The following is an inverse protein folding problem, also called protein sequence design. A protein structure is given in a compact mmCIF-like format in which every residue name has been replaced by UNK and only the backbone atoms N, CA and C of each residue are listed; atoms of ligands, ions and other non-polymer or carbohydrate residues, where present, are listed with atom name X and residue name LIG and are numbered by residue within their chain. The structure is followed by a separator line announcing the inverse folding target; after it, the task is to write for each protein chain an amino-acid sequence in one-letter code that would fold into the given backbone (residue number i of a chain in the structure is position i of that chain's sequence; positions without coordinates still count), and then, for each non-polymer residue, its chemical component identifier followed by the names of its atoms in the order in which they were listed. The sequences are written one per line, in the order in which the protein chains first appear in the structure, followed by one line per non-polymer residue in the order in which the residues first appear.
data_IF_954026478622
#
_entry.id   IF_954026478622
#
_cell.length_a   1.000
_cell.length_b   1.000
_cell.length_c   1.000
_cell.angle_alpha   90.00
_cell.angle_beta   90.00
_cell.angle_gamma   90.00
#
_symmetry.space_group_name_H-M   'P 1'
#
loop_
_entity.id
_entity.type
_entity.pdbx_description
1 polymer ?
#
# COMPACT_ATOMS: atom_id res chain seq x y z
N UNK A 1 -2.26 -26.41 9.86
CA UNK A 1 -1.63 -25.23 8.94
C UNK A 1 -0.64 -25.17 9.94
N UNK A 2 0.88 -25.20 9.71
CA UNK A 2 2.03 -25.08 10.15
C UNK A 2 2.60 -23.52 9.94
N UNK A 3 2.83 -23.41 11.16
CA UNK A 3 3.58 -21.88 10.95
C UNK A 3 4.84 -21.59 10.25
N UNK A 4 5.41 -22.74 10.29
CA UNK A 4 6.15 -22.17 9.14
C UNK A 4 5.70 -21.82 7.85
N UNK A 5 4.78 -22.31 7.43
CA UNK A 5 4.23 -22.30 6.04
C UNK A 5 3.90 -20.51 5.83
N UNK A 6 2.90 -19.71 7.26
CA UNK A 6 3.01 -18.72 7.21
C UNK A 6 3.82 -17.78 6.92
N UNK A 7 5.31 -17.89 7.69
CA UNK A 7 6.02 -17.77 7.32
C UNK A 7 6.92 -17.25 6.05
N UNK A 8 6.88 -18.55 5.18
CA UNK A 8 6.79 -18.34 4.06
C UNK A 8 5.91 -17.65 2.65
N UNK A 9 4.64 -16.97 3.27
CA UNK A 9 3.70 -15.96 2.45
C UNK A 9 4.19 -14.80 2.20
N UNK A 10 4.20 -14.15 1.58
CA UNK A 10 4.69 -13.03 0.83
C UNK A 10 3.32 -12.17 0.06
N UNK A 11 2.80 -10.69 0.33
CA UNK A 11 2.11 -9.75 -0.18
C UNK A 11 2.55 -8.24 -0.68
N UNK A 12 1.80 -8.00 -1.66
CA UNK A 12 2.61 -7.25 -2.56
C UNK A 12 2.18 -5.56 -1.70
N UNK A 13 2.87 -4.79 -1.04
CA UNK A 13 2.82 -3.72 0.09
C UNK A 13 2.99 -2.29 -0.92
N UNK A 14 1.78 -1.78 -1.14
CA UNK A 14 2.91 -0.34 -1.92
C UNK A 14 2.73 0.78 -0.83
N UNK A 15 2.39 0.95 0.40
CA UNK A 15 2.41 1.96 1.65
C UNK A 15 2.75 1.27 2.78
N UNK A 16 3.04 1.50 3.95
CA UNK A 16 2.91 1.10 4.76
C UNK A 16 2.90 2.79 6.33
N UNK A 17 2.53 3.06 6.87
CA UNK A 17 1.50 4.49 7.26
C UNK A 17 2.16 3.74 9.15
N UNK A 18 2.70 4.91 10.09
CA UNK A 18 2.89 4.59 11.32
C UNK A 18 1.91 5.48 11.71
N UNK A 19 1.33 5.31 13.03
CA UNK A 19 1.14 6.03 13.81
C UNK A 19 -0.39 7.09 13.44
N UNK A 20 -1.24 6.30 12.84
CA UNK A 20 -2.21 6.51 12.47
C UNK A 20 -3.71 6.36 13.29
N UNK A 21 -3.58 7.15 13.93
CA UNK A 21 -5.04 7.75 14.89
C UNK A 21 -6.06 8.26 14.42
N UNK A 22 -6.70 7.75 13.12
CA UNK A 22 -7.84 8.01 12.63
C UNK A 22 -8.59 7.11 12.02
N UNK A 23 -7.83 5.93 11.69
CA UNK A 23 -8.21 4.68 10.75
C UNK A 23 -8.11 3.62 11.95
N UNK A 24 -9.27 4.02 13.39
CA UNK A 24 -9.56 3.15 14.15
C UNK A 24 -8.94 3.72 15.45
N UNK A 25 -9.29 2.50 16.19
CA UNK A 25 -9.13 2.83 17.93
C UNK A 25 -7.59 2.74 18.58
N UNK A 26 -7.05 3.73 18.82
CA UNK A 26 -5.47 4.02 19.39
C UNK A 26 -4.02 4.28 18.49
N UNK A 27 -3.54 3.68 18.27
CA UNK A 27 -2.44 4.48 17.40
C UNK A 27 -2.05 3.25 16.47
N UNK A 28 -2.42 3.17 15.45
CA UNK A 28 -1.96 1.80 14.50
C UNK A 28 -0.86 1.99 13.44
N UNK A 29 -0.15 1.22 12.79
CA UNK A 29 0.42 0.72 12.09
C UNK A 29 -0.48 0.28 10.96
N UNK A 30 -0.53 1.08 9.81
CA UNK A 30 -1.56 0.44 8.34
C UNK A 30 -0.03 0.08 7.19
N UNK A 31 -0.78 -1.12 6.75
CA UNK A 31 -0.34 -1.79 5.80
C UNK A 31 -1.04 -1.85 4.48
N UNK A 32 -0.48 -1.22 3.97
CA UNK A 32 -1.32 -1.03 2.58
C UNK A 32 -0.94 -2.37 1.56
N UNK A 33 -1.90 -2.94 0.94
CA UNK A 33 -1.79 -4.11 0.31
C UNK A 33 -1.83 -3.60 -1.42
N UNK A 34 -1.73 -4.32 -2.65
CA UNK A 34 -1.73 -4.13 -3.62
C UNK A 34 -3.20 -5.11 -3.78
N UNK A 35 -3.76 -5.26 -5.08
CA UNK A 35 -4.89 -5.42 -4.97
C UNK A 35 -6.56 -5.03 -4.72
N UNK A 36 -7.40 -4.40 -5.42
CA UNK A 36 -8.57 -4.09 -5.04
C UNK A 36 -9.54 -4.50 -6.09
N UNK A 37 -10.53 -5.89 -6.24
CA UNK A 37 -11.19 -6.05 -7.02
C UNK A 37 -12.28 -5.07 -7.56
N UNK A 38 -12.40 -4.04 -6.62
CA UNK A 38 -13.53 -3.01 -7.25
C UNK A 38 -13.06 -1.55 -7.82
N UNK A 39 -13.95 -1.08 -8.47
CA UNK A 39 -13.77 0.08 -9.69
C UNK A 39 -14.41 1.39 -8.89
N UNK A 40 -14.49 1.20 -7.96
CA UNK A 40 -15.33 2.74 -7.46
C UNK A 40 -14.63 4.14 -7.63
N UNK A 41 -15.85 4.77 -7.87
CA UNK A 41 -15.69 6.12 -8.40
C UNK A 41 -14.82 7.24 -7.88
N UNK A 42 -14.87 7.19 -6.35
CA UNK A 42 -14.28 7.65 -5.72
C UNK A 42 -13.81 7.34 -4.71
N UNK A 43 -12.34 6.10 -5.48
CA UNK A 43 -11.40 5.07 -4.64
C UNK A 43 -10.11 6.20 -4.05
N UNK A 44 -10.22 6.20 -3.09
CA UNK A 44 -9.32 6.94 -2.22
C UNK A 44 -7.61 6.36 -2.55
N UNK A 45 -7.62 5.27 -2.76
CA UNK A 45 -6.43 4.87 -3.10
C UNK A 45 -6.81 4.20 -4.07
N UNK A 46 -6.78 4.70 -5.51
CA UNK A 46 -7.18 3.83 -6.84
C UNK A 46 -5.28 3.06 -7.34
N UNK A 47 -4.42 3.66 -6.55
CA UNK A 47 -2.68 2.60 -7.08
C UNK A 47 -2.82 1.31 -6.40
N UNK A 48 -4.23 1.49 -5.49
CA UNK A 48 -4.28 -0.52 -5.00
C UNK A 48 -5.25 -1.37 -5.89
N UNK A 49 -5.25 -1.18 -6.77
CA UNK A 49 -6.38 -1.93 -7.57
C UNK A 49 -5.65 -2.71 -8.41
N UNK A 50 -4.53 -2.31 -9.00
CA UNK A 50 -4.03 -3.42 -9.62
C UNK A 50 -2.99 -4.28 -8.75
N UNK A 51 -3.17 -6.32 -9.21
CA UNK A 51 -2.54 -7.11 -8.38
C UNK A 51 -0.97 -6.62 -8.79
N UNK A 52 -0.46 -6.00 -9.74
CA UNK A 52 1.08 -5.92 -10.00
C UNK A 52 2.25 -4.49 -9.24
N UNK A 53 3.61 -4.49 -8.95
CA UNK A 53 3.84 -4.24 -8.78
C UNK A 53 3.97 -2.63 -9.94
N UNK A 54 4.02 -1.27 -9.55
CA UNK A 54 3.62 -0.32 -10.36
C UNK A 54 4.66 0.65 -10.28
N UNK A 55 5.83 1.61 -10.91
CA UNK A 55 6.24 2.73 -10.34
C UNK A 55 5.30 3.68 -9.49
N UNK A 56 5.88 3.68 -8.73
CA UNK A 56 5.10 5.07 -7.68
C UNK A 56 5.61 6.44 -8.25
N UNK A 57 5.48 7.48 -8.67
CA UNK A 57 5.56 8.51 -8.81
C UNK A 57 5.24 9.53 -7.92
N UNK A 58 5.87 10.21 -7.51
CA UNK A 58 5.74 11.77 -6.89
C UNK A 58 6.88 12.83 -7.40
N UNK A 59 5.96 13.94 -7.89
CA UNK A 59 6.94 14.44 -8.63
C UNK A 59 7.87 15.64 -7.68
N UNK A 60 7.44 16.03 -6.09
CA UNK A 60 8.28 16.26 -5.47
C UNK A 60 9.21 15.58 -4.72
N UNK A 61 9.39 14.28 -4.87
CA UNK A 61 9.80 13.04 -4.36
C UNK A 61 11.27 12.64 -5.59
N UNK A 62 11.05 12.68 -6.62
CA UNK A 62 11.32 11.92 -7.94
C UNK A 62 12.37 12.87 -8.43
N UNK A 63 13.36 12.43 -9.33
CA UNK A 63 14.54 12.89 -9.70
C UNK A 63 14.01 13.90 -10.70
N UNK A 64 14.25 14.91 -10.57
CA UNK A 64 14.08 15.98 -12.31
C UNK A 64 15.38 15.68 -12.59
N UNK A 65 15.25 16.38 -14.44
CA UNK A 65 16.53 16.53 -15.39
C UNK A 65 16.93 18.40 -14.92
N UNK A 66 16.14 18.93 -14.23
CA UNK A 66 16.94 20.23 -14.24
C UNK A 66 17.29 20.18 -12.22
N UNK A 67 18.79 19.95 -12.37
CA UNK A 67 19.46 20.09 -10.99
C UNK A 67 20.88 21.32 -11.57
#
# INVERSE_FOLDING_TARGET
MSALEDRKKKGLVFNIQKYSVHDGPGIRTIVFLKGCPLSCDWCSNPESQRREPELAFNPGRCLTFSK
#
